data_IF_922949327219
#
_entry.id   IF_922949327219
#
_cell.length_a   1.000
_cell.length_b   1.000
_cell.length_c   1.000
_cell.angle_alpha   90.00
_cell.angle_beta   90.00
_cell.angle_gamma   90.00
#
_symmetry.space_group_name_H-M   'P 1'
#
loop_
_entity.id
_entity.type
_entity.pdbx_description
1 polymer ?
#
# COMPACT_ATOMS: atom_id res chain seq x y z
N UNK A 1 -6.38 -13.19 5.62
CA UNK A 1 -7.62 -13.49 4.85
C UNK A 1 -8.02 -14.65 5.26
N UNK A 2 -7.42 -15.21 6.59
CA UNK A 2 -8.45 -16.53 6.66
C UNK A 2 -9.20 -15.89 8.21
N UNK A 3 -9.55 -15.26 9.04
CA UNK A 3 -10.25 -14.82 9.86
C UNK A 3 -11.20 -14.03 9.65
N UNK A 4 -11.92 -13.82 7.92
CA UNK A 4 -13.52 -13.60 7.50
C UNK A 4 -13.45 -13.99 6.33
N UNK A 5 -15.23 -13.86 6.19
CA UNK A 5 -16.06 -14.45 5.10
C UNK A 5 -14.93 -13.37 3.90
N UNK A 6 -14.61 -12.05 4.11
CA UNK A 6 -14.79 -10.62 3.40
C UNK A 6 -13.29 -10.62 2.45
N UNK A 7 -13.12 -10.14 1.15
CA UNK A 7 -11.84 -10.08 0.52
C UNK A 7 -11.06 -9.05 0.75
N UNK A 8 -11.62 -7.76 1.32
CA UNK A 8 -11.48 -6.43 1.48
C UNK A 8 -12.31 -5.63 2.56
N UNK A 9 -11.50 -5.21 3.70
CA UNK A 9 -12.24 -4.20 4.71
C UNK A 9 -10.83 -2.62 4.74
N UNK A 10 -11.97 -1.90 4.84
CA UNK A 10 -11.28 -0.64 5.13
C UNK A 10 -11.66 0.65 5.86
N UNK A 11 -10.43 1.23 6.31
CA UNK A 11 -10.86 2.36 7.64
C UNK A 11 -11.09 1.52 8.95
N UNK A 12 -12.04 2.25 10.14
CA UNK A 12 -12.04 1.80 11.18
C UNK A 12 -12.10 0.28 11.66
N UNK A 13 -13.49 -0.15 10.23
CA UNK A 13 -14.07 -1.45 10.57
C UNK A 13 -12.51 -2.36 10.61
N UNK A 14 -11.62 -1.76 10.05
CA UNK A 14 -10.58 -2.85 9.67
C UNK A 14 -9.73 -2.54 10.89
N UNK A 15 -9.38 -1.60 11.56
CA UNK A 15 -8.40 -1.59 12.50
C UNK A 15 -9.07 -2.56 13.77
N UNK A 16 -10.60 -2.28 14.15
CA UNK A 16 -11.39 -3.02 15.01
C UNK A 16 -10.80 -4.63 14.69
N UNK A 17 -11.18 -5.19 13.95
CA UNK A 17 -11.25 -6.63 13.25
C UNK A 17 -9.84 -6.69 13.30
N UNK A 18 -8.86 -5.89 13.03
CA UNK A 18 -7.17 -6.44 13.56
C UNK A 18 -7.00 -6.49 14.57
N UNK A 19 -7.39 -5.85 16.12
CA UNK A 19 -7.41 -5.56 17.41
C UNK A 19 -8.29 -6.97 17.75
N UNK A 20 -9.36 -7.44 17.67
CA UNK A 20 -10.23 -8.50 17.92
C UNK A 20 -9.61 -9.82 17.44
N UNK A 21 -8.85 -9.79 16.42
CA UNK A 21 -7.54 -10.68 15.88
C UNK A 21 -6.40 -10.91 16.39
N UNK A 22 -6.37 -9.67 17.67
CA UNK A 22 -4.64 -10.47 18.54
C UNK A 22 -3.67 -9.33 17.75
N UNK A 23 -4.04 -8.35 17.05
CA UNK A 23 -2.79 -7.69 16.11
C UNK A 23 -2.39 -6.81 17.12
N UNK A 24 -0.97 -6.27 17.34
CA UNK A 24 -0.28 -5.13 17.85
C UNK A 24 -0.92 -3.90 17.49
N UNK A 25 -1.58 -3.19 17.82
CA UNK A 25 -1.86 -2.05 17.59
C UNK A 25 -0.54 -0.87 18.27
N UNK A 26 -0.52 0.41 17.24
CA UNK A 26 0.69 0.95 17.75
C UNK A 26 -0.09 2.38 17.33
N UNK A 27 0.60 3.33 18.09
CA UNK A 27 -0.07 4.42 17.69
C UNK A 27 0.32 5.19 16.54
N UNK A 28 -0.08 6.04 15.76
CA UNK A 28 0.10 6.42 14.59
C UNK A 28 1.47 7.34 14.35
N UNK A 29 1.85 7.93 15.10
CA UNK A 29 3.68 8.30 15.59
C UNK A 29 4.09 7.05 15.26
N UNK A 30 4.25 6.42 15.19
CA UNK A 30 4.65 4.89 14.63
C UNK A 30 5.92 5.06 13.10
N UNK A 31 4.45 5.49 12.18
CA UNK A 31 4.96 5.39 10.89
C UNK A 31 5.66 7.10 10.81
N UNK A 32 5.28 7.88 11.39
CA UNK A 32 6.13 9.30 11.52
C UNK A 32 6.95 9.38 11.33
N UNK A 33 7.49 10.09 10.22
CA UNK A 33 9.26 10.26 10.00
C UNK A 33 9.25 12.01 9.51
N UNK A 34 10.52 12.82 10.11
CA UNK A 34 10.99 14.17 9.86
C UNK A 34 10.58 14.51 7.98
N UNK A 35 11.51 13.40 7.47
CA UNK A 35 11.28 13.75 5.82
C UNK A 35 10.00 13.66 5.39
N UNK A 36 8.96 12.81 5.59
CA UNK A 36 8.03 12.49 4.94
C UNK A 36 7.24 13.94 5.53
N UNK A 37 7.05 14.58 6.72
CA UNK A 37 6.58 15.82 7.19
C UNK A 37 6.98 16.77 6.00
N UNK A 38 8.17 16.92 6.32
CA UNK A 38 8.91 18.12 5.23
C UNK A 38 8.58 17.88 3.90
N UNK A 39 8.46 16.69 3.27
CA UNK A 39 7.95 16.74 1.89
C UNK A 39 6.25 17.32 1.73
N UNK A 40 5.52 16.23 3.23
CA UNK A 40 3.85 17.04 2.68
C UNK A 40 3.96 18.26 2.91
N UNK A 41 4.88 19.02 3.63
CA UNK A 41 4.78 20.32 4.29
C UNK A 41 5.36 21.34 2.59
N UNK A 42 6.26 20.80 2.19
CA UNK A 42 6.37 21.12 0.64
C UNK A 42 5.42 21.70 -0.71
N UNK A 43 4.37 20.75 -0.32
CA UNK A 43 3.04 20.73 -1.13
C UNK A 43 1.90 20.61 -0.70
N UNK A 44 1.51 21.45 0.58
CA UNK A 44 0.59 21.42 1.14
C UNK A 44 0.14 22.91 0.86
N UNK A 45 -0.92 22.98 0.77
CA UNK A 45 -1.87 23.80 0.34
C UNK A 45 -1.84 23.95 -1.34
N UNK A 46 -1.33 23.54 -1.99
CA UNK A 46 -1.62 23.55 -3.30
C UNK A 46 -2.25 22.09 -3.59
N UNK A 47 -2.76 22.10 -5.21
CA UNK A 47 -3.42 20.94 -5.67
C UNK A 47 -2.16 19.59 -6.22
N UNK A 48 -0.97 19.78 -5.81
CA UNK A 48 0.13 19.02 -6.19
C UNK A 48 -0.36 17.91 -5.00
N UNK A 49 -0.18 16.79 -5.94
CA UNK A 49 -0.22 15.34 -5.09
C UNK A 49 1.16 14.76 -5.74
N UNK A 50 2.22 14.03 -4.81
CA UNK A 50 3.66 13.57 -4.87
C UNK A 50 3.39 12.23 -4.76
N UNK A 51 4.03 11.10 -5.06
CA UNK A 51 4.67 10.30 -4.57
C UNK A 51 5.72 10.10 -3.44
N UNK A 52 5.06 9.54 -2.42
CA UNK A 52 5.85 9.07 -1.83
C UNK A 52 7.62 8.53 -1.63
N UNK A 53 8.39 9.42 -1.62
CA UNK A 53 9.76 8.99 -1.96
C UNK A 53 10.19 9.81 -2.20
N UNK A 54 10.09 10.85 -3.44
CA UNK A 54 10.66 11.67 -4.55
C UNK A 54 11.60 12.80 -3.71
N UNK A 55 13.06 12.78 -3.43
CA UNK A 55 13.83 13.66 -2.77
C UNK A 55 15.13 13.89 -4.17
N UNK A 56 14.60 13.35 -5.12
CA UNK A 56 15.43 13.61 -6.46
C UNK A 56 15.31 13.60 -7.88
N UNK A 57 15.21 14.34 -8.81
CA UNK A 57 14.70 14.11 -10.32
C UNK A 57 16.00 12.60 -10.32
N UNK A 58 15.23 11.57 -10.25
CA UNK A 58 16.02 10.49 -10.95
C UNK A 58 16.15 9.89 -9.53
N UNK A 59 15.02 9.00 -9.76
CA UNK A 59 15.05 7.18 -10.05
C UNK A 59 13.29 7.13 -9.36
N UNK A 60 12.64 6.44 -9.97
CA UNK A 60 11.39 5.82 -9.69
C UNK A 60 11.08 4.69 -8.24
N UNK A 61 11.24 5.55 -7.51
CA UNK A 61 11.12 5.11 -6.19
C UNK A 61 9.56 5.68 -5.85
N UNK A 62 8.93 4.50 -6.01
CA UNK A 62 7.72 4.63 -5.07
C UNK A 62 7.24 3.93 -3.84
N UNK A 63 6.73 4.53 -2.87
CA UNK A 63 6.36 4.25 -1.66
C UNK A 63 5.39 3.50 -1.26
N UNK A 64 5.58 2.36 -2.58
CA UNK A 64 4.87 0.90 -2.33
C UNK A 64 5.43 -0.16 -2.67
N UNK A 65 5.60 -0.90 -1.67
CA UNK A 65 6.73 -2.26 -1.56
C UNK A 65 5.79 -3.57 -1.99
N UNK A 66 6.14 -4.58 -2.34
CA UNK A 66 5.43 -5.71 -2.81
C UNK A 66 6.55 -7.17 -2.84
N UNK A 67 6.22 -8.19 -3.39
CA UNK A 67 6.95 -9.38 -3.15
C UNK A 67 6.38 -10.45 -3.94
N UNK A 68 6.68 -11.24 -4.85
CA UNK A 68 5.97 -12.50 -5.24
C UNK A 68 6.86 -13.47 -5.03
N UNK A 69 5.90 -14.72 -4.96
CA UNK A 69 7.10 -15.76 -4.64
C UNK A 69 6.21 -17.01 -4.94
N UNK A 70 7.33 -18.19 -5.26
CA UNK A 70 7.11 -19.00 -5.90
C UNK A 70 7.30 -20.43 -4.32
N UNK A 71 6.55 -21.42 -4.09
CA UNK A 71 7.06 -22.60 -3.07
C UNK A 71 7.15 -23.70 -3.95
N UNK A 72 7.97 -24.56 -3.21
CA UNK A 72 8.33 -25.80 -3.58
C UNK A 72 7.45 -26.95 -4.19
N UNK A 73 6.04 -26.75 -3.82
CA UNK A 73 5.08 -27.26 -4.40
C UNK A 73 4.40 -26.53 -5.67
N UNK A 74 4.86 -24.97 -6.12
CA UNK A 74 4.20 -24.75 -7.27
C UNK A 74 3.28 -23.80 -6.98
N UNK A 75 2.97 -23.18 -5.34
CA UNK A 75 1.81 -21.93 -5.26
C UNK A 75 2.67 -21.23 -5.34
N UNK A 76 1.67 -20.04 -6.20
CA UNK A 76 2.54 -18.69 -6.13
C UNK A 76 1.22 -17.83 -5.38
N UNK A 77 1.93 -16.88 -4.36
CA UNK A 77 1.89 -15.81 -3.66
C UNK A 77 1.78 -14.26 -3.86
N UNK A 78 1.54 -13.38 -3.88
CA UNK A 78 1.60 -11.74 -4.25
C UNK A 78 1.00 -11.04 -2.87
N UNK A 79 1.95 -10.14 -2.80
CA UNK A 79 1.43 -8.96 -1.52
C UNK A 79 2.35 -7.72 -1.57
N UNK A 80 1.41 -6.99 -1.67
CA UNK A 80 1.40 -5.18 -2.01
C UNK A 80 1.09 -4.65 -0.94
N UNK A 81 1.90 -3.84 -0.39
CA UNK A 81 2.04 -2.63 0.77
C UNK A 81 2.03 -1.07 0.58
N UNK A 82 1.11 -0.33 0.99
CA UNK A 82 1.77 1.18 0.79
C UNK A 82 1.34 2.28 1.38
N UNK A 83 1.91 3.22 1.85
CA UNK A 83 1.40 4.52 2.47
C UNK A 83 0.52 5.21 1.54
N UNK A 84 0.45 4.97 0.46
CA UNK A 84 -0.27 5.84 -0.65
C UNK A 84 0.71 6.98 -1.57
N UNK A 85 -0.14 8.11 -1.78
CA UNK A 85 0.48 9.21 -1.98
C UNK A 85 0.83 10.67 -1.02
N UNK A 86 1.90 11.23 -0.95
CA UNK A 86 1.79 12.40 -0.01
C UNK A 86 0.88 13.54 -0.50
N UNK A 87 0.02 14.13 0.22
CA UNK A 87 -1.09 14.95 0.19
C UNK A 87 -2.32 14.23 -0.73
N UNK A 88 -2.56 13.03 -0.29
CA UNK A 88 -3.99 12.43 -0.52
C UNK A 88 -5.02 13.05 0.12
N UNK A 89 -6.10 13.00 -0.86
CA UNK A 89 -6.71 13.28 -0.19
C UNK A 89 -7.58 12.24 0.94
N UNK A 90 -8.29 12.37 2.36
CA UNK A 90 -8.57 11.16 3.34
C UNK A 90 -9.35 10.39 2.45
N UNK A 91 -9.03 9.36 3.39
CA UNK A 91 -10.12 8.44 2.48
C UNK A 91 -9.87 7.60 0.73
N UNK A 92 -8.86 8.00 0.31
CA UNK A 92 -8.48 7.39 -1.11
C UNK A 92 -7.66 6.40 -0.94
N UNK A 93 -8.29 5.86 -1.56
CA UNK A 93 -7.69 4.16 -1.92
C UNK A 93 -7.15 4.17 -2.86
N UNK A 94 -6.11 3.22 -3.00
CA UNK A 94 -5.03 3.43 -4.32
C UNK A 94 -5.33 1.68 -4.83
N UNK A 95 -4.14 1.21 -5.87
CA UNK A 95 -4.11 0.39 -6.46
C UNK A 95 -4.03 -0.97 -5.62
N UNK A 96 -2.72 -0.60 -4.96
CA UNK A 96 -2.43 -2.11 -4.10
C UNK A 96 -3.08 -2.59 -3.14
N UNK A 97 -4.31 -2.29 -2.52
CA UNK A 97 -5.50 -3.28 -1.94
C UNK A 97 -6.32 -3.42 -2.70
N UNK A 98 -6.21 -3.41 -4.00
CA UNK A 98 -7.18 -3.92 -5.24
C UNK A 98 -6.71 -5.28 -5.58
N UNK A 99 -7.09 -6.27 -5.85
CA UNK A 99 -7.00 -7.28 -6.55
C UNK A 99 -6.95 -7.34 -7.63
N UNK A 100 -5.76 -7.56 -9.02
CA UNK A 100 -5.96 -7.31 -10.44
C UNK A 100 -5.78 -6.58 -10.74
N UNK A 101 -5.35 -4.95 -9.71
CA UNK A 101 -4.82 -4.27 -9.82
C UNK A 101 -3.06 -3.74 -9.37
N UNK A 102 -2.95 -3.97 -8.06
CA UNK A 102 -1.65 -3.78 -7.28
C UNK A 102 -1.54 -4.96 -6.93
N UNK A 103 -2.03 -5.84 -6.72
CA UNK A 103 -2.01 -7.55 -6.47
C UNK A 103 -2.45 -8.78 -7.22
N UNK A 104 -2.17 -9.49 -7.71
CA UNK A 104 -2.27 -10.72 -8.21
C UNK A 104 -1.52 -11.94 -8.04
N UNK A 105 -2.64 -12.94 -7.63
CA UNK A 105 -1.87 -14.33 -7.97
C UNK A 105 -2.78 -15.75 -8.29
N UNK A 106 -2.18 -16.57 -9.21
CA UNK A 106 -2.67 -17.66 -9.62
C UNK A 106 -2.06 -18.70 -9.94
N UNK A 107 -2.13 -19.96 -9.71
CA UNK A 107 -0.87 -20.66 -9.49
C UNK A 107 -1.02 -21.39 -11.36
N UNK A 108 -1.94 -21.30 -12.23
CA UNK A 108 -2.01 -21.43 -13.43
C UNK A 108 -1.44 -20.42 -13.95
N UNK A 109 -1.18 -19.34 -13.94
CA UNK A 109 -0.22 -18.22 -14.58
C UNK A 109 0.77 -17.49 -14.13
N UNK A 110 0.61 -16.60 -13.17
CA UNK A 110 1.67 -16.16 -12.64
C UNK A 110 1.02 -15.07 -11.36
N UNK A 111 2.26 -14.35 -10.60
CA UNK A 111 2.05 -13.42 -9.28
C UNK A 111 2.39 -12.63 -9.53
N UNK A 112 1.99 -11.22 -9.59
CA UNK A 112 2.23 -9.68 -9.48
C UNK A 112 2.14 -8.97 -8.31
N UNK A 113 2.94 -8.09 -8.27
CA UNK A 113 3.09 -6.76 -7.53
C UNK A 113 3.63 -5.53 -7.58
N UNK A 114 2.27 -4.94 -7.95
CA UNK A 114 2.66 -3.64 -8.82
C UNK A 114 3.33 -2.38 -7.52
N UNK A 115 3.53 -1.60 -8.42
CA UNK A 115 4.08 -0.62 -7.90
C UNK A 115 3.96 1.09 -8.56
N UNK A 116 3.71 1.86 -8.37
CA UNK A 116 3.20 3.41 -9.49
C UNK A 116 2.29 4.41 -9.05
N UNK A 117 2.46 4.93 -10.02
CA UNK A 117 0.76 6.40 -10.26
C UNK A 117 0.14 4.98 -10.87
N UNK A 118 -1.27 5.34 -9.92
CA UNK A 118 -2.57 4.97 -10.71
C UNK A 118 -2.93 5.12 -11.64
N UNK A 119 -2.45 6.41 -12.46
CA UNK A 119 -3.05 6.33 -14.31
C UNK A 119 -2.15 6.22 -14.96
N UNK A 120 -1.50 5.29 -14.60
CA UNK A 120 -0.47 4.91 -15.72
C UNK A 120 -0.29 2.78 -15.71
N UNK A 121 -1.45 2.06 -14.65
CA UNK A 121 -1.62 0.97 -15.20
C UNK A 121 -3.11 0.84 -15.35
#
# INVERSE_FOLDING_TARGET
MDSSKHVLLSGVRAEIMAKNNGVEMVDESYFYTEKRLNQLRKIQGTSEIRLDHSELIDDHKFGTVGAVAIDKNGNIAAGTSTGGMTNKKYGRIGDSPIIGAGTYANNLTCGISATGMENIL
#
